data_IF_602637883956
#
_entry.id   IF_602637883956
#
_cell.length_a   1.000
_cell.length_b   1.000
_cell.length_c   1.000
_cell.angle_alpha   90.00
_cell.angle_beta   90.00
_cell.angle_gamma   90.00
#
_symmetry.space_group_name_H-M   'P 1'
#
loop_
_entity.id
_entity.type
_entity.pdbx_description
1 polymer ?
#
# COMPACT_ATOMS: atom_id res chain seq x y z
N UNK A 1 -0.56 22.88 0.38
CA UNK A 1 -0.17 21.60 -0.39
C UNK A 1 -0.87 20.05 -0.26
N UNK A 2 -0.91 19.47 -1.49
CA UNK A 2 -1.73 18.06 -1.20
C UNK A 2 -0.51 17.53 -0.08
N UNK A 3 -1.00 16.54 0.53
CA UNK A 3 -0.91 15.64 1.68
C UNK A 3 -0.29 14.28 0.69
N UNK A 4 0.83 14.01 0.67
CA UNK A 4 1.32 12.34 -0.23
C UNK A 4 1.26 11.34 1.09
N UNK A 5 0.13 10.40 0.84
CA UNK A 5 0.00 9.72 1.68
C UNK A 5 0.94 8.35 1.43
N UNK A 6 1.49 8.56 0.59
CA UNK A 6 2.69 7.18 0.53
C UNK A 6 3.57 7.02 1.83
N UNK A 7 4.37 7.84 2.34
CA UNK A 7 5.37 7.39 3.72
C UNK A 7 4.08 6.74 4.59
N UNK A 8 3.30 7.20 5.23
CA UNK A 8 2.17 6.76 5.63
C UNK A 8 1.92 5.13 5.52
N UNK A 9 1.02 5.09 4.46
CA UNK A 9 0.43 3.83 3.89
C UNK A 9 1.94 2.83 3.87
N UNK A 10 2.83 3.35 3.47
CA UNK A 10 3.96 2.49 3.60
C UNK A 10 4.28 1.79 4.75
N UNK A 11 4.40 2.66 5.24
CA UNK A 11 4.97 2.16 7.00
C UNK A 11 3.63 1.58 7.30
N UNK A 12 2.34 1.76 7.58
CA UNK A 12 1.52 0.84 7.89
C UNK A 12 1.22 -0.53 7.41
N UNK A 13 1.96 -0.69 5.61
CA UNK A 13 1.76 -2.04 5.70
C UNK A 13 3.25 -2.35 5.61
N UNK A 14 4.51 -2.31 5.96
CA UNK A 14 5.42 -2.60 6.34
C UNK A 14 4.95 -3.03 7.80
N UNK A 15 4.01 -2.39 8.94
CA UNK A 15 3.86 -2.89 10.06
C UNK A 15 2.93 -4.12 9.95
N UNK A 16 2.43 -4.16 9.21
CA UNK A 16 1.66 -5.40 9.44
C UNK A 16 2.30 -6.65 8.62
N UNK A 17 3.76 -6.77 8.32
CA UNK A 17 4.07 -7.73 7.69
C UNK A 17 4.46 -7.52 6.36
N UNK A 18 4.16 -6.77 5.39
CA UNK A 18 4.01 -6.64 3.88
C UNK A 18 5.16 -5.83 3.69
N UNK A 19 5.74 -6.77 2.84
CA UNK A 19 7.32 -6.14 2.26
C UNK A 19 7.34 -5.50 0.62
N UNK A 20 7.58 -4.65 0.07
CA UNK A 20 8.00 -4.18 -1.16
C UNK A 20 8.65 -5.55 -1.85
N UNK A 21 7.86 -6.01 -2.96
CA UNK A 21 8.67 -7.13 -3.61
C UNK A 21 9.74 -6.25 -4.98
N UNK A 22 8.34 -5.48 -5.93
CA UNK A 22 9.10 -5.40 -7.07
C UNK A 22 8.68 -3.93 -7.26
N UNK A 23 8.98 -3.37 -8.62
CA UNK A 23 7.58 -2.32 -9.54
C UNK A 23 7.23 -3.31 -10.23
N UNK A 24 5.66 -3.19 -10.36
CA UNK A 24 4.81 -3.91 -11.09
C UNK A 24 4.93 -3.11 -12.59
N UNK A 25 4.49 -2.06 -12.03
CA UNK A 25 4.60 -0.88 -13.62
C UNK A 25 4.61 0.43 -13.40
N UNK A 26 5.48 0.93 -14.47
CA UNK A 26 5.30 2.37 -13.75
C UNK A 26 5.47 2.67 -12.19
N UNK A 27 4.32 3.47 -11.80
CA UNK A 27 4.41 3.80 -9.96
C UNK A 27 4.07 3.19 -9.51
N UNK A 28 3.43 1.73 -10.02
CA UNK A 28 3.20 1.00 -9.22
C UNK A 28 4.14 0.13 -8.64
N UNK A 29 3.71 -0.17 -7.11
CA UNK A 29 4.65 -1.08 -6.37
C UNK A 29 3.72 -2.21 -5.91
N UNK A 30 4.83 -3.67 -6.18
CA UNK A 30 4.06 -4.96 -6.11
C UNK A 30 4.62 -5.00 -4.55
N UNK A 31 3.58 -5.31 -3.41
CA UNK A 31 3.96 -5.50 -2.16
C UNK A 31 3.16 -6.91 -1.69
N UNK A 32 4.13 -7.90 -0.86
CA UNK A 32 3.87 -9.61 -0.95
C UNK A 32 4.00 -9.42 0.78
N UNK A 33 3.03 -10.62 0.98
CA UNK A 33 2.60 -10.80 2.65
C UNK A 33 3.32 -12.54 2.37
N UNK A 34 4.36 -12.66 3.47
CA UNK A 34 4.19 -14.39 4.14
C UNK A 34 3.10 -15.02 4.14
N UNK A 35 2.22 -14.49 4.74
CA UNK A 35 1.03 -15.36 5.06
C UNK A 35 -0.54 -15.21 3.70
N UNK A 36 -0.06 -14.30 2.84
CA UNK A 36 -1.02 -14.10 1.70
C UNK A 36 -0.42 -14.50 0.36
N UNK A 37 -1.58 -15.33 0.05
CA UNK A 37 -1.14 -15.91 -1.41
C UNK A 37 -1.34 -14.44 -2.81
N UNK A 38 -1.69 -13.60 -2.47
CA UNK A 38 -1.98 -11.97 -3.40
C UNK A 38 -0.88 -11.22 -3.26
N UNK A 39 -0.53 -10.36 -3.83
CA UNK A 39 0.08 -9.39 -3.57
C UNK A 39 -0.77 -8.24 -3.54
N UNK A 40 -0.24 -7.08 -3.25
CA UNK A 40 -1.11 -5.12 -3.15
C UNK A 40 -0.31 -4.59 -4.38
N UNK A 41 -0.86 -4.31 -4.78
CA UNK A 41 -0.26 -3.24 -5.73
C UNK A 41 -0.27 -1.49 -5.43
N UNK A 42 0.56 -0.84 -4.61
CA UNK A 42 0.62 0.46 -4.33
C UNK A 42 0.86 1.48 -5.04
N UNK A 43 -0.28 2.08 -5.72
CA UNK A 43 0.01 3.54 -6.30
C UNK A 43 1.12 4.05 -5.71
N UNK A 44 1.53 5.40 -6.27
CA UNK A 44 2.43 6.79 -5.70
C UNK A 44 1.15 7.75 -6.40
N UNK A 45 0.02 7.62 -5.41
CA UNK A 45 -1.03 8.92 -5.79
C UNK A 45 -1.11 9.34 -4.33
N UNK A 46 -1.72 10.65 -4.06
CA UNK A 46 -1.87 11.90 -3.27
C UNK A 46 -3.31 11.13 -3.04
N UNK A 47 -3.93 10.42 -3.52
CA UNK A 47 -4.95 10.54 -2.82
C UNK A 47 -5.64 9.29 -1.95
N UNK A 48 -6.05 10.44 -0.97
CA UNK A 48 -6.97 9.57 0.50
C UNK A 48 -7.28 8.53 -0.01
N UNK A 49 -8.46 8.33 -0.43
CA UNK A 49 -9.46 7.37 -1.05
C UNK A 49 -8.71 6.15 -2.00
N UNK A 50 -7.32 6.11 -2.81
CA UNK A 50 -6.48 5.49 -3.26
C UNK A 50 -5.54 4.66 -1.78
N UNK A 51 -5.05 5.70 -1.02
CA UNK A 51 -4.69 4.26 0.27
C UNK A 51 -5.05 4.12 0.84
N UNK A 52 -6.72 4.23 1.47
CA UNK A 52 -7.60 3.80 1.77
C UNK A 52 -8.00 2.08 1.11
N UNK A 53 -7.95 2.27 0.00
CA UNK A 53 -8.47 1.03 -0.58
C UNK A 53 -7.26 0.41 -0.98
N UNK A 54 -5.91 0.62 -0.77
CA UNK A 54 -4.93 -0.36 -0.73
C UNK A 54 -4.88 -1.25 0.88
N UNK A 55 -5.14 0.37 1.39
CA UNK A 55 -5.39 -0.75 3.05
C UNK A 55 -6.45 -1.79 3.32
N UNK A 56 -7.49 -1.88 2.91
CA UNK A 56 -8.73 -2.13 2.55
C UNK A 56 -8.52 -4.00 1.99
N UNK A 57 -7.13 -3.37 1.08
CA UNK A 57 -6.85 -4.88 -0.04
C UNK A 57 -6.18 -5.49 0.57
N UNK A 58 -5.19 -4.94 1.52
CA UNK A 58 -4.33 -5.81 2.79
C UNK A 58 -4.73 -6.60 3.70
N UNK A 59 -6.02 -6.24 4.10
CA UNK A 59 -6.94 -6.19 5.15
C UNK A 59 -6.69 -5.91 6.66
N UNK A 60 -6.56 -4.45 6.00
CA UNK A 60 -6.38 -3.00 7.10
C UNK A 60 -7.23 -2.21 7.36
N UNK A 61 -7.51 -1.86 8.34
CA UNK A 61 -8.58 -1.04 8.28
C UNK A 61 -8.21 0.48 7.75
N UNK A 62 -9.20 1.29 7.34
CA UNK A 62 -9.28 2.63 6.91
C UNK A 62 -8.39 3.51 7.98
N UNK A 63 -7.26 4.11 7.36
CA UNK A 63 -6.55 5.17 8.16
C UNK A 63 -6.19 6.59 8.00
N UNK A 64 -7.25 6.90 6.77
CA UNK A 64 -7.09 8.43 6.14
C UNK A 64 -8.18 8.69 6.05
#
# INVERSE_FOLDING_TARGET
MPKDFYPELTALLFAAGWRRAENAKGSHEKWRHPDKAFAVFVPRSKSRHTANEVLKQAGLPKAF
#
